data_IF_546284313346
#
_entry.id   IF_546284313346
#
_cell.length_a   1.000
_cell.length_b   1.000
_cell.length_c   1.000
_cell.angle_alpha   90.00
_cell.angle_beta   90.00
_cell.angle_gamma   90.00
#
_symmetry.space_group_name_H-M   'P 1'
#
loop_
_entity.id
_entity.type
_entity.pdbx_description
1 polymer ?
#
# COMPACT_ATOMS: atom_id res chain seq x y z
N UNK A 1 -7.75 21.47 -14.56
CA UNK A 1 -6.42 21.47 -13.94
C UNK A 1 -5.45 22.05 -14.81
N UNK A 2 -3.94 22.98 -14.27
CA UNK A 2 -3.30 23.47 -15.04
C UNK A 2 -1.77 23.71 -14.78
N UNK A 3 -1.19 24.74 -14.80
CA UNK A 3 0.14 24.66 -13.88
C UNK A 3 -0.37 26.25 -13.30
N UNK A 4 0.64 26.16 -12.06
CA UNK A 4 0.44 27.50 -10.71
C UNK A 4 2.05 28.13 -11.79
N UNK A 5 1.52 29.40 -12.02
CA UNK A 5 2.31 30.52 -12.01
C UNK A 5 3.49 31.17 -11.97
N UNK A 6 2.83 31.13 -10.27
CA UNK A 6 3.97 31.63 -9.19
C UNK A 6 4.97 30.55 -8.54
N UNK A 7 4.96 29.18 -9.25
CA UNK A 7 5.64 27.74 -8.50
C UNK A 7 6.70 28.65 -8.91
N UNK A 8 8.19 27.92 -8.20
CA UNK A 8 9.40 28.69 -8.74
C UNK A 8 10.23 28.31 -9.55
N UNK A 9 9.70 26.31 -9.29
CA UNK A 9 10.44 25.38 -10.15
C UNK A 9 9.98 25.27 -11.93
N UNK A 10 8.44 25.15 -12.18
CA UNK A 10 8.55 25.32 -13.41
C UNK A 10 7.73 26.58 -14.09
N UNK A 11 7.15 27.55 -13.06
CA UNK A 11 6.00 28.74 -13.11
C UNK A 11 5.22 28.49 -14.21
N UNK A 12 4.24 27.49 -14.22
CA UNK A 12 3.32 27.12 -14.82
C UNK A 12 3.31 26.63 -15.85
N UNK A 13 4.42 25.97 -16.31
CA UNK A 13 4.63 24.98 -17.47
C UNK A 13 4.18 23.69 -17.14
N UNK A 14 3.71 22.34 -17.65
CA UNK A 14 3.30 21.34 -17.43
C UNK A 14 3.95 20.83 -18.53
N UNK A 15 4.52 19.13 -18.30
CA UNK A 15 4.92 18.13 -19.27
C UNK A 15 3.36 17.46 -19.43
N UNK A 16 3.17 16.46 -20.92
CA UNK A 16 2.05 15.65 -20.77
C UNK A 16 1.49 15.06 -19.69
N UNK A 17 2.24 14.44 -18.74
CA UNK A 17 1.94 13.58 -17.86
C UNK A 17 1.02 14.61 -17.02
N UNK A 18 1.82 15.79 -16.84
CA UNK A 18 0.68 16.82 -15.53
C UNK A 18 -0.68 17.78 -16.14
N UNK A 19 -0.07 17.93 -17.64
CA UNK A 19 -1.50 18.69 -18.12
C UNK A 19 -2.71 17.89 -18.30
N UNK A 20 -2.14 16.59 -18.77
CA UNK A 20 -3.37 15.34 -18.83
C UNK A 20 -3.55 15.01 -17.20
N UNK A 21 -3.24 15.23 -15.93
CA UNK A 21 -3.90 15.02 -14.84
C UNK A 21 -5.42 14.99 -14.79
N UNK A 22 -6.47 15.67 -15.54
CA UNK A 22 -7.75 16.30 -15.34
C UNK A 22 -8.50 14.48 -15.26
N UNK A 23 -7.52 13.98 -16.55
CA UNK A 23 -7.74 12.85 -17.58
C UNK A 23 -8.10 11.28 -15.84
N UNK A 24 -6.90 11.32 -15.35
CA UNK A 24 -6.68 10.28 -14.99
C UNK A 24 -7.21 11.08 -13.20
N UNK A 25 -7.69 11.89 -13.28
CA UNK A 25 -8.51 12.04 -11.96
C UNK A 25 -9.99 11.99 -11.94
N UNK A 26 -10.60 12.56 -13.33
CA UNK A 26 -12.17 12.54 -13.82
C UNK A 26 -11.94 10.99 -15.13
N UNK A 27 -11.37 9.98 -14.42
CA UNK A 27 -11.33 8.73 -15.33
C UNK A 27 -12.76 8.01 -14.73
N UNK A 28 -13.53 7.10 -15.69
CA UNK A 28 -14.46 6.42 -15.40
C UNK A 28 -13.94 4.57 -14.99
N UNK A 29 -12.78 4.54 -15.44
CA UNK A 29 -12.09 3.77 -15.55
C UNK A 29 -11.78 3.59 -13.46
N UNK A 30 -11.80 4.27 -12.60
CA UNK A 30 -11.32 4.58 -11.33
C UNK A 30 -11.97 3.77 -10.56
N UNK A 31 -11.25 2.93 -9.72
CA UNK A 31 -11.82 1.86 -8.94
C UNK A 31 -12.68 2.83 -7.37
N UNK A 32 -13.95 2.52 -7.53
CA UNK A 32 -14.77 2.87 -6.61
C UNK A 32 -15.37 2.59 -5.25
N UNK A 33 -15.37 1.18 -5.50
CA UNK A 33 -15.40 0.18 -4.44
C UNK A 33 -14.36 -0.77 -3.98
N UNK A 34 -14.56 -1.49 -2.46
CA UNK A 34 -13.66 -2.33 -2.89
C UNK A 34 -14.10 -3.80 -3.11
N UNK A 35 -13.33 -4.57 -3.51
CA UNK A 35 -13.07 -5.80 -4.73
C UNK A 35 -12.28 -7.09 -4.14
N UNK A 36 -13.54 -8.17 -3.79
CA UNK A 36 -12.62 -9.65 -3.31
C UNK A 36 -12.82 -10.65 -4.70
N UNK A 37 -11.54 -10.76 -5.29
CA UNK A 37 -11.33 -12.85 -5.88
C UNK A 37 -11.74 -13.89 -5.18
N UNK A 38 -12.61 -14.38 -5.09
CA UNK A 38 -12.90 -15.74 -4.14
C UNK A 38 -12.18 -16.84 -4.74
N UNK A 39 -10.58 -17.39 -3.28
CA UNK A 39 -10.12 -18.38 -4.35
C UNK A 39 -11.03 -19.59 -5.67
N UNK A 40 -10.38 -19.98 -6.49
CA UNK A 40 -10.85 -20.56 -7.33
C UNK A 40 -12.12 -19.47 -8.29
N UNK A 41 -12.01 -18.30 -8.03
CA UNK A 41 -12.96 -17.52 -9.20
C UNK A 41 -12.11 -16.92 -10.16
N UNK A 42 -12.59 -16.75 -11.69
CA UNK A 42 -12.33 -15.93 -12.53
C UNK A 42 -12.86 -14.49 -12.37
N UNK A 43 -13.89 -14.29 -11.23
CA UNK A 43 -14.47 -12.75 -11.34
C UNK A 43 -14.27 -11.79 -9.70
N UNK A 44 -14.81 -10.67 -9.92
CA UNK A 44 -14.25 -10.26 -8.41
C UNK A 44 -15.80 -9.63 -8.30
N UNK A 45 -16.16 -9.48 -6.66
CA UNK A 45 -17.05 -9.23 -6.03
C UNK A 45 -17.04 -8.15 -5.79
N UNK A 46 -18.09 -7.04 -5.09
CA UNK A 46 -18.21 -5.88 -4.90
C UNK A 46 -18.65 -6.61 -3.11
N UNK A 47 -17.36 -5.88 -2.38
CA UNK A 47 -17.67 -5.86 -0.82
C UNK A 47 -17.63 -4.56 -0.30
N UNK A 48 -18.50 -4.65 0.96
CA UNK A 48 -18.28 -3.13 1.60
C UNK A 48 -16.65 -3.29 2.36
N UNK A 49 -16.59 -1.90 2.43
CA UNK A 49 -15.55 -1.09 3.22
C UNK A 49 -15.18 -2.20 4.73
N UNK A 50 -16.15 -2.54 5.19
CA UNK A 50 -16.16 -2.99 6.46
C UNK A 50 -15.36 -4.79 6.10
N UNK A 51 -16.03 -5.44 5.38
CA UNK A 51 -15.72 -6.99 4.85
C UNK A 51 -14.62 -6.82 4.48
N UNK A 52 -13.86 -6.20 3.76
CA UNK A 52 -12.70 -5.87 2.99
C UNK A 52 -11.63 -5.64 4.30
N UNK A 53 -11.53 -4.68 5.22
CA UNK A 53 -11.08 -4.40 6.20
C UNK A 53 -10.77 -5.52 7.13
N UNK A 54 -11.98 -6.39 7.73
CA UNK A 54 -12.40 -7.50 8.20
C UNK A 54 -11.38 -9.00 7.94
N UNK A 55 -11.46 -9.08 6.52
CA UNK A 55 -11.06 -10.07 5.79
C UNK A 55 -9.73 -9.69 5.77
N UNK A 56 -9.31 -8.69 5.05
CA UNK A 56 -7.50 -8.55 5.45
C UNK A 56 -7.22 -8.80 6.95
N UNK A 57 -7.86 -8.38 7.95
CA UNK A 57 -7.50 -8.19 9.12
C UNK A 57 -7.34 -9.39 9.84
N UNK A 58 -7.82 -10.71 9.17
CA UNK A 58 -8.16 -11.81 9.40
C UNK A 58 -7.36 -12.63 9.06
N UNK A 59 -6.81 -12.44 7.89
CA UNK A 59 -5.81 -13.09 7.37
C UNK A 59 -4.44 -13.10 7.51
N UNK A 60 -3.91 -11.55 7.70
CA UNK A 60 -2.88 -11.30 8.37
C UNK A 60 -2.58 -11.39 10.11
N UNK A 61 -3.49 -11.62 11.05
CA UNK A 61 -3.85 -11.62 12.05
C UNK A 61 -3.26 -13.49 11.96
N UNK A 62 -4.28 -13.86 11.49
CA UNK A 62 -3.63 -15.77 11.25
C UNK A 62 -2.28 -15.94 10.87
N UNK A 63 -2.14 -15.69 10.04
CA UNK A 63 -0.61 -15.52 9.28
C UNK A 63 0.08 -15.39 10.40
N UNK A 64 0.43 -14.42 11.09
CA UNK A 64 1.25 -13.27 11.74
C UNK A 64 1.63 -14.70 12.87
N UNK A 65 -0.02 -14.93 13.70
CA UNK A 65 0.65 -15.55 14.99
C UNK A 65 0.43 -17.63 14.70
N UNK A 66 0.68 -17.86 13.15
CA UNK A 66 0.78 -19.29 12.71
C UNK A 66 2.56 -18.36 12.73
N UNK A 67 2.82 -18.02 11.98
CA UNK A 67 4.73 -17.50 11.97
C UNK A 67 5.70 -16.56 12.24
N UNK A 68 5.24 -15.79 13.34
CA UNK A 68 5.63 -14.86 13.96
C UNK A 68 7.21 -15.51 14.55
N UNK A 69 8.30 -15.34 14.83
CA UNK A 69 9.37 -15.20 15.01
C UNK A 69 9.77 -14.33 16.07
N UNK A 70 9.70 -14.68 17.14
CA UNK A 70 10.07 -13.93 18.63
C UNK A 70 11.22 -14.22 18.98
N UNK A 71 12.45 -15.34 18.52
CA UNK A 71 13.67 -15.94 18.85
C UNK A 71 14.20 -16.47 17.54
N UNK A 72 15.51 -16.21 17.41
CA UNK A 72 16.12 -16.84 15.74
C UNK A 72 16.39 -17.93 16.72
N UNK A 73 17.71 -19.03 15.73
CA UNK A 73 18.45 -19.89 15.83
C UNK A 73 19.33 -19.88 17.30
N UNK A 74 19.63 -18.48 17.35
CA UNK A 74 20.57 -18.30 18.39
C UNK A 74 20.27 -18.50 19.95
N UNK A 75 18.64 -18.06 19.98
CA UNK A 75 18.26 -17.74 20.63
C UNK A 75 17.98 -16.29 20.99
N UNK A 76 18.16 -15.04 19.94
CA UNK A 76 18.04 -13.91 20.05
C UNK A 76 16.95 -13.33 19.91
N UNK A 77 16.37 -12.47 20.75
CA UNK A 77 15.34 -12.25 20.51
C UNK A 77 14.98 -11.22 18.75
N UNK A 78 14.22 -11.35 17.97
CA UNK A 78 14.22 -10.82 17.05
C UNK A 78 12.57 -9.99 16.61
N UNK A 79 11.73 -10.56 17.21
CA UNK A 79 10.37 -10.38 17.13
C UNK A 79 9.65 -9.60 15.56
N UNK A 80 9.72 -10.85 14.54
CA UNK A 80 9.82 -10.29 13.56
C UNK A 80 8.84 -11.83 12.29
N UNK A 81 8.12 -10.94 11.47
CA UNK A 81 7.52 -11.69 10.60
C UNK A 81 8.03 -11.90 8.84
N UNK A 82 8.11 -12.59 8.64
CA UNK A 82 8.87 -13.30 7.32
C UNK A 82 8.03 -13.66 5.93
N UNK A 83 6.70 -14.08 6.60
CA UNK A 83 5.60 -14.61 5.87
C UNK A 83 4.72 -13.52 4.78
N UNK A 84 4.73 -12.00 5.49
CA UNK A 84 4.36 -10.91 5.11
C UNK A 84 5.09 -9.87 4.68
N UNK A 85 5.18 -9.44 3.20
CA UNK A 85 5.84 -8.56 2.79
C UNK A 85 4.99 -7.31 2.62
N UNK A 86 5.40 -5.97 2.05
CA UNK A 86 4.87 -5.15 1.80
C UNK A 86 5.84 -4.12 0.46
N UNK A 87 5.31 -3.90 -0.53
CA UNK A 87 5.78 -3.26 -1.74
C UNK A 87 4.95 -1.66 -1.69
N UNK A 88 5.49 -0.62 -1.77
CA UNK A 88 4.94 0.40 -2.34
C UNK A 88 5.30 1.84 -1.78
N UNK A 89 4.98 2.87 -1.83
CA UNK A 89 5.03 3.92 -0.62
C UNK A 89 5.84 5.24 -1.70
N UNK A 90 6.04 5.27 -2.95
CA UNK A 90 6.61 6.28 -3.46
C UNK A 90 5.59 7.43 -4.07
N UNK A 91 4.85 6.66 -4.26
CA UNK A 91 4.04 7.68 -4.75
C UNK A 91 2.53 8.30 -3.97
N UNK A 92 2.63 7.97 -2.39
CA UNK A 92 1.70 8.26 -1.59
C UNK A 92 2.55 9.82 -0.34
N UNK A 93 1.91 9.99 0.07
CA UNK A 93 2.56 11.16 0.47
C UNK A 93 3.47 10.86 1.99
N UNK A 94 3.79 11.38 2.35
CA UNK A 94 5.35 11.42 3.12
C UNK A 94 4.19 11.06 4.61
N UNK A 95 3.33 11.40 5.12
CA UNK A 95 2.07 11.04 6.04
C UNK A 95 1.73 9.94 5.87
N UNK A 96 1.78 9.50 5.10
CA UNK A 96 0.99 8.08 4.64
C UNK A 96 1.94 7.38 4.60
N UNK A 97 3.20 7.66 4.14
CA UNK A 97 4.70 6.73 4.14
C UNK A 97 5.00 6.22 5.94
N UNK A 98 5.15 7.63 6.22
CA UNK A 98 4.95 7.28 7.58
C UNK A 98 4.36 6.50 8.72
N UNK A 99 3.08 5.98 8.40
CA UNK A 99 1.87 5.62 9.04
C UNK A 99 1.89 4.11 8.70
N UNK A 100 2.59 4.25 7.24
CA UNK A 100 3.23 2.86 6.90
C UNK A 100 4.23 1.72 7.09
N UNK A 101 5.18 2.56 7.27
CA UNK A 101 6.54 2.19 8.12
C UNK A 101 5.73 1.58 9.76
N UNK A 102 5.10 2.48 10.35
CA UNK A 102 4.82 2.36 11.75
C UNK A 102 4.27 1.43 11.63
N UNK A 103 3.20 1.28 10.79
CA UNK A 103 2.06 0.18 10.66
C UNK A 103 2.59 -1.58 10.65
N UNK A 104 3.74 -1.55 9.58
CA UNK A 104 4.42 -2.79 9.40
C UNK A 104 4.87 -3.08 10.13
N UNK A 105 6.27 -2.25 10.71
CA UNK A 105 7.03 -2.55 11.58
C UNK A 105 6.68 -2.71 12.96
N UNK A 106 5.62 -2.68 13.57
CA UNK A 106 4.87 -3.10 14.36
C UNK A 106 4.28 -4.27 14.40
N UNK A 107 3.87 -4.72 12.95
CA UNK A 107 3.75 -5.97 13.01
C UNK A 107 4.45 -6.97 12.88
N UNK A 108 6.30 -6.25 12.77
CA UNK A 108 7.29 -7.12 12.78
C UNK A 108 7.57 -7.31 11.53
N UNK A 109 7.23 -6.87 10.65
CA UNK A 109 7.18 -7.43 8.97
C UNK A 109 8.90 -7.25 8.70
N UNK A 110 9.62 -7.51 7.87
CA UNK A 110 11.20 -7.41 7.54
C UNK A 110 10.74 -7.31 6.65
N UNK A 111 9.91 -7.92 5.34
CA UNK A 111 10.56 -7.43 4.01
C UNK A 111 9.19 -6.14 3.81
N UNK A 112 9.97 -4.89 3.03
CA UNK A 112 9.23 -3.52 3.17
C UNK A 112 10.42 -3.05 2.36
N UNK A 113 9.29 -2.97 0.94
CA UNK A 113 9.98 -2.75 0.02
C UNK A 113 9.70 -1.51 -0.98
N UNK A 114 10.27 -0.40 -1.54
CA UNK A 114 9.59 1.02 -2.24
C UNK A 114 10.12 0.85 -3.85
N UNK A 115 9.63 1.70 -4.43
CA UNK A 115 10.40 1.85 -6.20
C UNK A 115 11.89 2.36 -5.53
N UNK A 116 12.62 3.06 -4.27
CA UNK A 116 13.91 3.59 -4.32
C UNK A 116 14.68 2.06 -4.14
N UNK A 117 14.52 1.09 -4.34
CA UNK A 117 15.06 0.09 -4.81
C UNK A 117 15.85 -0.34 -5.68
N UNK A 118 14.89 -0.18 -7.06
CA UNK A 118 15.34 -0.81 -8.49
C UNK A 118 15.81 1.05 -8.94
#
# INVERSE_FOLDING_TARGET
>A
IEGDPDHPINRGTLCPKGASLQQDIVNDRRLLKPQVRRPGSDHWDDISWDDAVNEIARWTKKTRDETFIDKDKGGFTVNRLETIGWIGGCTDTNELNFLAVKTMRSLGLCYFETQARV
#
